data_IF_434314837224
#
_entry.id   IF_434314837224
#
_cell.length_a   1.000
_cell.length_b   1.000
_cell.length_c   1.000
_cell.angle_alpha   90.00
_cell.angle_beta   90.00
_cell.angle_gamma   90.00
#
_symmetry.space_group_name_H-M   'P 1'
#
loop_
_entity.id
_entity.type
_entity.pdbx_description
1 polymer ?
#
# COMPACT_ATOMS: atom_id res chain seq x y z
N UNK A 1 2.44 -13.07 6.55
CA UNK A 1 2.06 -12.63 5.35
C UNK A 1 2.80 -11.78 5.34
N UNK A 2 3.43 -11.29 3.86
CA UNK A 2 4.43 -10.06 3.54
C UNK A 2 3.75 -9.00 2.82
N UNK A 3 3.84 -7.91 3.68
CA UNK A 3 3.25 -6.83 2.98
C UNK A 3 4.57 -6.29 2.33
N UNK A 4 4.10 -5.18 1.46
CA UNK A 4 5.11 -4.24 0.38
C UNK A 4 4.33 -2.91 1.14
N UNK A 5 5.78 -2.28 1.43
CA UNK A 5 5.53 -0.73 1.64
C UNK A 5 6.16 0.25 0.75
N UNK A 6 5.07 0.49 -0.01
CA UNK A 6 6.07 1.39 -1.42
C UNK A 6 5.91 3.06 -0.59
N UNK A 7 6.66 3.73 -0.92
CA UNK A 7 6.62 5.58 -0.60
C UNK A 7 8.22 5.81 -0.62
N UNK A 8 8.37 6.78 -1.36
CA UNK A 8 9.40 7.40 -1.53
C UNK A 8 10.39 8.09 -0.31
N UNK A 9 9.53 8.37 0.81
CA UNK A 9 10.04 9.06 1.88
C UNK A 9 10.74 7.53 3.16
N UNK A 10 11.70 7.33 3.43
CA UNK A 10 11.98 6.43 4.18
C UNK A 10 11.48 6.91 5.80
N UNK A 11 11.27 7.83 6.13
CA UNK A 11 11.08 7.90 7.17
C UNK A 11 9.35 7.51 7.12
N UNK A 12 9.00 7.95 6.14
CA UNK A 12 6.88 8.02 5.77
C UNK A 12 6.98 6.22 5.86
N UNK A 13 8.02 5.44 5.48
CA UNK A 13 8.09 3.79 5.05
C UNK A 13 7.89 3.36 6.57
N UNK A 14 8.97 4.11 7.83
CA UNK A 14 9.10 4.03 8.65
C UNK A 14 7.77 4.15 9.87
N UNK A 15 7.07 5.07 9.65
CA UNK A 15 5.98 5.62 10.21
C UNK A 15 5.09 4.50 10.32
N UNK A 16 4.58 3.89 8.45
CA UNK A 16 3.60 3.05 8.17
C UNK A 16 3.85 1.42 9.15
N UNK A 17 5.45 1.28 9.06
CA UNK A 17 5.54 0.08 9.54
C UNK A 17 5.05 0.44 11.32
N UNK A 18 5.57 1.27 11.61
CA UNK A 18 5.52 1.37 13.14
C UNK A 18 3.97 1.43 13.64
N UNK A 19 2.95 1.49 12.71
CA UNK A 19 1.61 1.83 12.94
C UNK A 19 0.88 0.51 12.66
N UNK A 20 1.50 0.02 11.55
CA UNK A 20 0.55 -1.46 11.34
C UNK A 20 1.49 -2.92 12.68
N UNK A 21 2.30 -2.36 13.15
CA UNK A 21 2.89 -2.96 14.21
C UNK A 21 2.18 -2.63 15.42
N UNK A 22 1.91 -1.37 15.86
CA UNK A 22 1.04 -0.91 16.36
C UNK A 22 -0.47 -1.27 16.59
N UNK A 23 -1.50 -1.40 15.25
CA UNK A 23 -2.13 -1.95 14.97
C UNK A 23 -2.58 -3.63 14.82
N UNK A 24 -1.38 -4.14 15.37
CA UNK A 24 -1.24 -5.75 15.55
C UNK A 24 -0.76 -6.61 14.54
N UNK A 25 -0.12 -5.92 13.55
CA UNK A 25 0.31 -6.91 12.54
C UNK A 25 2.16 -6.77 12.76
N UNK A 26 2.62 -6.88 13.50
CA UNK A 26 4.27 -7.01 14.03
C UNK A 26 4.50 -8.36 13.35
N UNK A 27 3.71 -9.55 13.58
CA UNK A 27 4.04 -10.90 12.95
C UNK A 27 4.35 -10.98 11.46
N UNK A 28 3.72 -9.83 11.00
CA UNK A 28 4.30 -9.96 8.89
C UNK A 28 5.63 -9.50 9.05
N UNK A 29 6.11 -9.89 7.59
CA UNK A 29 7.52 -9.73 6.99
C UNK A 29 6.68 -8.66 6.17
N UNK A 30 7.71 -7.41 6.80
CA UNK A 30 7.49 -5.97 5.44
C UNK A 30 8.79 -5.73 4.59
N UNK A 31 8.30 -5.49 2.97
CA UNK A 31 8.93 -5.65 2.07
C UNK A 31 9.24 -4.00 1.72
N UNK A 32 10.53 -3.19 2.18
CA UNK A 32 10.02 -1.89 1.51
C UNK A 32 10.33 -1.41 0.06
N UNK A 33 9.91 -0.33 -0.71
CA UNK A 33 9.98 -0.30 -2.34
C UNK A 33 10.01 1.36 -2.11
N UNK A 34 11.12 1.88 -2.55
CA UNK A 34 11.37 3.99 -2.71
C UNK A 34 10.91 4.13 -3.53
N UNK A 35 9.66 3.79 -4.77
CA UNK A 35 9.28 4.22 -5.71
C UNK A 35 8.47 3.35 -6.67
N UNK A 36 7.67 3.23 -7.21
CA UNK A 36 7.24 2.46 -8.08
C UNK A 36 7.21 1.47 -8.99
N UNK A 37 8.43 1.95 -9.78
CA UNK A 37 9.20 0.52 -10.36
C UNK A 37 9.33 0.05 -9.45
N UNK A 38 10.49 -0.03 -8.75
CA UNK A 38 11.08 -1.02 -7.70
C UNK A 38 9.70 -1.89 -7.10
N UNK A 39 8.91 -0.97 -6.98
CA UNK A 39 7.58 -1.91 -6.30
C UNK A 39 7.34 -2.62 -6.85
N UNK A 40 6.77 -2.81 -8.24
CA UNK A 40 6.68 -3.40 -9.34
C UNK A 40 7.45 -4.85 -9.50
N UNK A 41 8.96 -4.41 -9.44
CA UNK A 41 9.55 -5.42 -9.54
C UNK A 41 9.42 -6.80 -8.27
N UNK A 42 9.29 -5.90 -7.11
CA UNK A 42 9.13 -6.56 -6.11
C UNK A 42 7.48 -6.73 -6.02
N UNK A 43 6.65 -7.26 -6.15
CA UNK A 43 5.55 -7.35 -6.66
C UNK A 43 5.71 -8.86 -7.35
N UNK A 44 6.75 -8.77 -8.16
CA UNK A 44 6.76 -10.44 -8.98
C UNK A 44 7.96 -10.89 -8.50
N UNK A 45 8.47 -10.21 -8.00
CA UNK A 45 10.14 -11.50 -7.22
C UNK A 45 9.69 -11.27 -5.93
N UNK A 46 8.84 -11.02 -4.85
CA UNK A 46 8.38 -11.17 -3.63
C UNK A 46 6.98 -11.60 -3.24
N UNK A 47 6.18 -11.69 -4.46
CA UNK A 47 4.57 -12.33 -3.91
C UNK A 47 3.90 -11.89 -2.90
N UNK A 48 4.03 -10.99 -2.14
CA UNK A 48 4.00 -10.00 -1.39
C UNK A 48 1.89 -10.05 -1.62
N UNK A 49 1.75 -10.38 -0.16
CA UNK A 49 -0.08 -10.28 0.20
C UNK A 49 -0.72 -9.33 0.35
N UNK A 50 0.20 -7.88 0.43
CA UNK A 50 -0.85 -6.90 0.72
C UNK A 50 0.42 -5.82 0.03
N UNK A 51 -0.07 -5.11 -0.66
CA UNK A 51 0.73 -3.72 -1.26
C UNK A 51 0.42 -2.09 -0.47
N UNK A 52 0.53 -1.84 0.12
CA UNK A 52 0.79 -0.13 0.62
C UNK A 52 1.38 0.66 0.08
N UNK A 53 0.74 1.28 -0.87
CA UNK A 53 1.33 2.00 -1.59
C UNK A 53 1.40 3.87 -1.28
N UNK A 54 2.02 4.44 -1.62
CA UNK A 54 1.90 6.47 -1.40
C UNK A 54 1.32 6.68 -2.90
N UNK A 55 0.49 7.48 -3.19
CA UNK A 55 0.03 7.39 -4.51
C UNK A 55 1.44 8.49 -5.55
N UNK A 56 2.06 9.70 -4.70
CA UNK A 56 2.86 10.39 -5.47
C UNK A 56 4.52 9.51 -5.40
N UNK A 57 5.25 9.14 -6.01
CA UNK A 57 6.48 8.54 -5.99
C UNK A 57 7.35 8.87 -7.23
N UNK A 58 8.41 8.96 -7.61
CA UNK A 58 9.53 8.97 -8.38
C UNK A 58 9.56 7.43 -9.20
N UNK A 59 9.43 7.96 -10.44
CA UNK A 59 10.13 6.44 -11.27
C UNK A 59 8.23 6.72 -12.12
N UNK A 60 7.48 5.99 -10.88
CA UNK A 60 6.25 5.23 -11.27
C UNK A 60 4.99 5.80 -10.22
N UNK A 61 4.51 6.78 -10.10
CA UNK A 61 3.26 6.91 -9.14
C UNK A 61 2.61 5.61 -9.05
N UNK A 62 1.75 5.95 -7.38
CA UNK A 62 0.96 4.89 -6.93
C UNK A 62 -0.42 4.25 -7.93
N UNK A 63 -1.02 5.73 -8.92
CA UNK A 63 -2.16 4.70 -9.83
C UNK A 63 -1.57 3.82 -11.03
N UNK A 64 -0.32 4.63 -11.19
CA UNK A 64 0.19 3.73 -12.38
C UNK A 64 0.81 2.25 -11.75
N UNK A 65 1.33 2.69 -11.23
CA UNK A 65 1.62 1.15 -10.25
C UNK A 65 0.84 0.14 -9.78
N UNK A 66 -0.73 0.63 -9.74
CA UNK A 66 -1.54 -0.47 -9.38
C UNK A 66 -2.33 -0.87 -11.02
N UNK A 67 -2.43 0.24 -11.67
CA UNK A 67 -2.40 -0.03 -13.06
C UNK A 67 -1.38 -1.26 -13.73
N UNK A 68 -0.40 -0.95 -13.23
CA UNK A 68 0.65 -2.33 -13.98
C UNK A 68 0.51 -3.75 -13.30
N UNK A 69 0.08 -3.42 -11.89
CA UNK A 69 0.29 -4.51 -11.51
C UNK A 69 -1.32 -5.61 -11.59
N UNK A 70 -2.12 -5.05 -12.08
CA UNK A 70 -3.33 -5.21 -12.67
C UNK A 70 -2.71 -6.05 -14.13
N UNK A 71 -2.71 -4.92 -14.82
CA UNK A 71 -2.10 -5.63 -16.43
C UNK A 71 -1.23 -6.98 -16.04
N UNK A 72 -0.51 -6.98 -15.54
CA UNK A 72 0.43 -8.00 -14.90
C UNK A 72 0.10 -9.34 -14.57
N UNK A 73 -1.33 -9.43 -14.57
CA UNK A 73 -2.37 -10.16 -13.94
C UNK A 73 -2.43 -10.93 -12.48
N UNK A 74 -1.79 -9.97 -11.77
CA UNK A 74 -1.84 -9.82 -10.54
C UNK A 74 -3.11 -9.19 -9.67
N UNK A 75 -3.70 -10.28 -9.09
CA UNK A 75 -4.90 -9.50 -7.98
C UNK A 75 -4.61 -9.29 -6.37
N UNK A 76 -3.50 -8.64 -6.16
CA UNK A 76 -3.04 -8.45 -4.81
C UNK A 76 -3.39 -7.87 -4.29
N UNK A 77 -4.05 -8.10 -3.06
CA UNK A 77 -4.37 -6.84 -2.45
C UNK A 77 -3.48 -5.58 -2.67
N UNK A 78 -4.23 -4.25 -2.45
CA UNK A 78 -3.80 -3.46 -2.79
C UNK A 78 -4.37 -1.96 -2.48
N UNK A 79 -3.77 -1.18 -1.32
CA UNK A 79 -4.08 0.11 -0.64
C UNK A 79 -3.30 1.70 -0.34
N UNK A 80 -4.38 2.65 -0.60
CA UNK A 80 -2.84 3.62 -0.84
C UNK A 80 -3.60 3.99 0.71
N UNK A 81 -1.75 4.50 0.87
CA UNK A 81 -1.31 5.69 2.08
C UNK A 81 -1.33 6.79 1.93
N UNK A 82 -1.66 7.73 1.74
CA UNK A 82 -1.32 9.13 1.07
C UNK A 82 -1.63 10.20 1.76
N UNK A 83 -0.90 11.29 1.70
CA UNK A 83 -1.00 12.35 2.12
C UNK A 83 -2.62 13.20 1.30
N UNK A 84 -3.00 12.80 0.71
CA UNK A 84 -3.99 13.21 -0.35
C UNK A 84 -5.25 12.40 -0.16
N UNK A 85 -6.46 12.78 0.14
CA UNK A 85 -7.59 11.80 -0.29
C UNK A 85 -8.65 12.43 -0.69
N UNK A 86 -8.80 12.73 -1.89
CA UNK A 86 -9.87 13.42 -2.30
C UNK A 86 -10.64 12.61 -3.05
N UNK A 87 -12.18 12.85 -3.21
CA UNK A 87 -13.12 12.07 -3.98
C UNK A 87 -12.86 11.77 -4.84
N UNK A 88 -12.00 12.52 -5.96
CA UNK A 88 -11.53 12.11 -7.20
C UNK A 88 -10.43 10.84 -7.12
N UNK A 89 -9.58 11.41 -6.20
CA UNK A 89 -8.54 9.97 -5.99
C UNK A 89 -8.94 8.87 -5.32
N UNK A 90 -9.80 8.91 -4.35
CA UNK A 90 -10.86 7.67 -3.95
C UNK A 90 -11.49 6.84 -4.94
N UNK A 91 -12.02 7.80 -6.13
CA UNK A 91 -12.86 6.94 -6.77
C UNK A 91 -11.75 6.48 -7.94
N UNK A 92 -10.80 7.31 -8.14
CA UNK A 92 -9.94 6.72 -9.29
C UNK A 92 -8.76 5.23 -8.28
N UNK A 93 -8.93 5.83 -7.60
CA UNK A 93 -8.30 4.13 -6.59
C UNK A 93 -8.88 2.96 -6.34
N UNK A 94 -10.66 3.07 -6.14
CA UNK A 94 -11.48 2.01 -6.75
C UNK A 94 -12.07 1.41 -7.59
N UNK A 95 -11.53 2.39 -8.80
CA UNK A 95 -11.77 1.68 -10.33
C UNK A 95 -10.57 1.14 -10.66
N UNK A 96 -9.39 1.08 -10.24
CA UNK A 96 -7.83 0.53 -10.45
C UNK A 96 -8.16 -0.92 -9.66
N UNK A 97 -8.97 -1.15 -8.83
CA UNK A 97 -9.10 -2.11 -8.22
C UNK A 97 -8.62 -2.52 -6.44
N UNK A 98 -8.21 -1.13 -6.03
CA UNK A 98 -7.61 -0.93 -4.62
C UNK A 98 -8.90 -0.83 -3.77
N UNK A 99 -8.36 -1.51 -2.46
CA UNK A 99 -9.60 -2.11 -1.86
C UNK A 99 -9.78 -0.73 -0.44
N UNK A 100 -8.91 0.52 -0.56
CA UNK A 100 -8.99 0.99 0.43
C UNK A 100 -7.99 2.38 -0.33
N UNK A 101 -7.90 3.29 0.82
CA UNK A 101 -6.95 4.52 0.67
C UNK A 101 -7.40 5.29 1.97
N UNK A 102 -6.21 5.41 2.63
CA UNK A 102 -6.10 5.89 3.78
C UNK A 102 -5.67 7.14 3.79
N UNK A 103 -5.25 8.51 3.90
CA UNK A 103 -5.71 9.45 4.77
C UNK A 103 -4.30 9.39 5.65
N UNK A 104 -3.47 10.48 5.24
CA UNK A 104 -2.44 10.85 6.46
C UNK A 104 -3.30 12.36 6.74
N UNK A 105 -2.75 12.56 8.21
CA UNK A 105 -2.15 11.46 9.08
C UNK A 105 -3.20 10.68 9.81
N UNK A 106 -2.78 9.05 9.80
CA UNK A 106 -3.23 7.81 10.35
C UNK A 106 -3.16 7.32 11.55
N UNK A 107 -4.44 6.50 12.15
CA UNK A 107 -4.26 5.79 13.13
C UNK A 107 -3.84 4.36 13.07
N UNK A 108 -3.61 3.57 14.28
CA UNK A 108 -3.24 2.62 14.34
C UNK A 108 -4.84 1.67 14.33
N UNK A 109 -5.76 2.37 14.99
CA UNK A 109 -7.19 1.98 14.68
C UNK A 109 -7.30 1.91 13.00
N UNK A 110 -7.34 3.06 12.14
CA UNK A 110 -7.66 2.81 11.02
C UNK A 110 -7.04 2.50 10.13
N UNK A 111 -5.96 1.82 10.32
CA UNK A 111 -5.13 0.61 9.43
C UNK A 111 -5.84 -0.44 9.93
N UNK A 112 -5.99 -1.06 11.16
CA UNK A 112 -6.95 -2.16 11.84
C UNK A 112 -8.32 -2.20 11.15
N UNK A 113 -9.08 -1.04 10.86
CA UNK A 113 -10.21 -0.88 10.47
C UNK A 113 -10.58 -1.78 8.71
N UNK A 114 -9.52 -1.05 8.10
CA UNK A 114 -9.24 -1.37 6.44
C UNK A 114 -8.63 -2.82 6.21
N UNK A 115 -7.40 -3.12 7.33
CA UNK A 115 -6.84 -4.54 6.97
C UNK A 115 -7.60 -5.41 7.57
N UNK A 116 -8.29 -5.59 8.79
CA UNK A 116 -8.73 -6.66 9.33
C UNK A 116 -9.49 -7.50 8.01
N UNK A 117 -10.27 -7.08 7.48
CA UNK A 117 -11.04 -7.70 6.15
C UNK A 117 -10.43 -8.57 5.62
N UNK A 118 -8.75 -8.02 5.45
CA UNK A 118 -7.72 -8.29 4.44
C UNK A 118 -7.19 -9.59 4.71
N UNK A 119 -6.51 -9.34 5.76
CA UNK A 119 -5.44 -10.34 6.87
C UNK A 119 -5.93 -11.02 7.86
N UNK A 120 -7.46 -10.47 8.17
CA UNK A 120 -7.65 -11.45 9.77
C UNK A 120 -9.23 -12.41 8.62
N UNK A 121 -9.44 -11.53 7.75
CA UNK A 121 -10.81 -12.14 7.52
C UNK A 121 -10.69 -13.56 6.41
#
# INVERSE_FOLDING_TARGET
MKILVADDSRVMRQIVIRTLRQAGYAGHDIVEAENGKEALEKVHSEAPDLVLSDWNMPEMNGIDLLAAVRSAGSSVPFGFVTSEGSADMRARASAGGALFLIAKPFTPEAFDEVLAPVLKG
#
